data_IF_294738110618
#
_entry.id   IF_294738110618
#
_cell.length_a   1.000
_cell.length_b   1.000
_cell.length_c   1.000
_cell.angle_alpha   90.00
_cell.angle_beta   90.00
_cell.angle_gamma   90.00
#
_symmetry.space_group_name_H-M   'P 1'
#
loop_
_entity.id
_entity.type
_entity.pdbx_description
1 polymer ?
#
# COMPACT_ATOMS: atom_id res chain seq x y z
N UNK A 1 60.64 -42.97 27.28
CA UNK A 1 59.62 -42.19 27.09
C UNK A 1 58.18 -42.88 26.97
N UNK A 2 57.58 -42.81 28.16
CA UNK A 2 56.17 -43.62 28.07
C UNK A 2 54.95 -42.53 26.89
N UNK A 3 54.73 -43.15 26.25
CA UNK A 3 53.44 -42.36 25.84
C UNK A 3 51.85 -42.99 26.01
N UNK A 4 51.56 -42.59 27.59
CA UNK A 4 50.27 -42.81 27.93
C UNK A 4 48.87 -42.11 26.87
N UNK A 5 48.28 -42.87 26.15
CA UNK A 5 47.34 -42.31 25.59
C UNK A 5 46.10 -43.07 26.49
N UNK A 6 45.89 -41.93 27.26
CA UNK A 6 44.68 -42.05 27.92
C UNK A 6 43.01 -41.27 27.00
N UNK A 7 42.32 -41.98 25.92
CA UNK A 7 41.81 -42.11 25.35
C UNK A 7 40.80 -42.29 26.40
N UNK A 8 39.31 -41.31 26.81
CA UNK A 8 38.84 -41.91 27.62
C UNK A 8 37.71 -42.93 26.89
N UNK A 9 36.58 -43.67 27.65
CA UNK A 9 36.06 -45.15 27.63
C UNK A 9 34.86 -43.89 26.90
N UNK A 10 34.41 -44.85 25.02
CA UNK A 10 33.50 -44.28 24.40
C UNK A 10 32.26 -43.71 25.48
N UNK A 11 31.96 -44.24 26.00
CA UNK A 11 30.40 -44.09 27.00
C UNK A 11 30.69 -43.01 28.05
N UNK A 12 31.76 -42.52 27.99
CA UNK A 12 32.00 -41.12 28.83
C UNK A 12 32.53 -40.21 27.82
N UNK A 13 33.07 -40.36 26.73
CA UNK A 13 32.65 -39.30 25.81
C UNK A 13 31.04 -38.91 25.25
N UNK A 14 30.57 -40.08 25.74
CA UNK A 14 28.65 -39.13 25.43
C UNK A 14 27.63 -38.72 26.69
N UNK A 15 28.47 -39.26 27.92
CA UNK A 15 27.77 -38.73 29.08
C UNK A 15 28.74 -37.00 28.98
N UNK A 16 29.81 -36.78 28.51
CA UNK A 16 30.33 -35.37 28.42
C UNK A 16 29.47 -34.69 27.65
N UNK A 17 29.48 -35.41 26.28
CA UNK A 17 28.21 -34.27 25.22
C UNK A 17 27.02 -34.19 25.86
N UNK A 18 26.55 -35.08 26.35
CA UNK A 18 24.90 -34.95 26.98
C UNK A 18 24.89 -33.67 27.80
N UNK A 19 25.96 -33.60 28.83
CA UNK A 19 26.29 -33.07 29.76
C UNK A 19 26.91 -31.21 29.22
N UNK A 20 27.25 -31.16 28.36
CA UNK A 20 27.74 -30.46 27.70
C UNK A 20 26.44 -29.95 26.55
N UNK A 21 25.35 -30.51 26.04
CA UNK A 21 24.19 -29.94 25.66
C UNK A 21 23.11 -29.53 26.30
N UNK A 22 23.10 -30.01 27.69
CA UNK A 22 22.14 -29.93 28.17
C UNK A 22 21.16 -28.39 28.54
N UNK A 23 22.44 -27.53 28.76
CA UNK A 23 22.00 -26.47 29.13
C UNK A 23 21.09 -25.49 28.09
N UNK A 24 21.64 -25.75 26.81
CA UNK A 24 21.26 -25.11 25.67
C UNK A 24 19.70 -26.23 25.65
N UNK A 25 19.39 -27.22 25.97
CA UNK A 25 18.56 -27.94 25.61
C UNK A 25 17.47 -27.39 26.83
N UNK A 26 17.69 -27.49 27.97
CA UNK A 26 17.07 -26.73 28.62
C UNK A 26 16.52 -25.17 28.63
N UNK A 27 17.04 -24.25 28.20
CA UNK A 27 16.67 -23.27 27.37
C UNK A 27 16.09 -23.20 26.58
N UNK A 28 15.85 -24.09 25.91
CA UNK A 28 15.08 -24.74 24.48
C UNK A 28 13.17 -24.86 25.02
N UNK A 29 13.46 -25.85 26.12
CA UNK A 29 12.03 -26.20 26.86
C UNK A 29 11.82 -25.43 27.91
N UNK A 30 12.41 -24.37 28.15
CA UNK A 30 12.10 -22.82 29.42
C UNK A 30 11.70 -21.78 27.52
N UNK A 31 11.60 -21.40 27.02
CA UNK A 31 11.89 -20.66 25.70
C UNK A 31 10.38 -21.42 24.32
N UNK A 32 9.96 -23.03 25.27
CA UNK A 32 9.22 -23.63 24.47
C UNK A 32 7.73 -22.84 24.21
N UNK A 33 7.05 -22.31 25.23
CA UNK A 33 5.95 -21.64 25.25
C UNK A 33 5.95 -20.99 24.48
N UNK A 34 6.71 -19.45 23.93
CA UNK A 34 6.92 -18.52 23.89
C UNK A 34 6.94 -19.02 21.54
N UNK A 35 7.44 -20.34 21.30
CA UNK A 35 7.60 -20.45 20.04
C UNK A 35 6.22 -20.36 19.50
N UNK A 36 6.34 -19.96 18.07
CA UNK A 36 5.06 -20.09 17.05
C UNK A 36 4.89 -21.93 16.78
N UNK A 37 3.85 -21.74 16.53
CA UNK A 37 3.20 -23.25 16.46
C UNK A 37 3.69 -24.12 15.64
N UNK A 38 4.32 -23.51 14.21
CA UNK A 38 5.30 -24.32 13.49
C UNK A 38 6.56 -24.86 14.02
N UNK A 39 7.38 -23.91 15.24
CA UNK A 39 8.36 -23.82 15.42
C UNK A 39 7.93 -24.79 16.54
N UNK A 40 6.96 -24.50 17.36
CA UNK A 40 6.72 -26.07 18.78
C UNK A 40 7.08 -27.29 18.23
N UNK A 41 6.18 -27.37 16.92
CA UNK A 41 5.91 -28.75 16.88
C UNK A 41 7.78 -29.77 16.47
N UNK A 42 8.37 -28.64 15.91
CA UNK A 42 9.59 -28.98 15.38
C UNK A 42 10.52 -29.32 16.58
N UNK A 43 10.76 -27.94 17.27
CA UNK A 43 11.14 -28.01 19.31
C UNK A 43 10.99 -29.55 19.65
N UNK A 44 9.71 -29.75 19.97
CA UNK A 44 9.03 -31.19 20.87
C UNK A 44 9.61 -32.24 20.12
N UNK A 45 10.84 -32.35 18.89
CA UNK A 45 10.80 -33.75 18.04
C UNK A 45 12.73 -33.31 18.64
N UNK A 46 12.83 -32.56 19.07
CA UNK A 46 14.38 -32.24 19.01
C UNK A 46 14.26 -32.53 20.88
N UNK A 47 13.71 -32.25 21.54
CA UNK A 47 13.41 -31.96 22.88
C UNK A 47 13.12 -33.63 23.21
N UNK A 48 12.25 -34.63 22.38
CA UNK A 48 12.43 -35.79 22.38
C UNK A 48 13.29 -37.07 21.98
N UNK A 49 14.32 -36.04 21.08
CA UNK A 49 15.60 -36.96 20.71
C UNK A 49 16.49 -36.88 21.76
N UNK A 50 16.69 -35.61 22.64
CA UNK A 50 17.56 -35.21 23.69
C UNK A 50 17.89 -36.45 24.64
N UNK A 51 16.51 -36.69 25.19
CA UNK A 51 16.01 -37.77 26.26
C UNK A 51 16.44 -39.30 25.86
N UNK A 52 16.93 -39.50 24.28
CA UNK A 52 17.37 -40.72 23.99
C UNK A 52 18.40 -40.92 23.86
N UNK A 53 19.46 -39.99 23.51
CA UNK A 53 21.01 -39.56 23.16
C UNK A 53 20.99 -38.13 23.01
N UNK A 54 22.92 -37.63 22.77
CA UNK A 54 22.93 -36.51 22.29
C UNK A 54 22.47 -36.49 20.84
N UNK A 55 22.13 -35.17 21.13
CA UNK A 55 21.95 -34.53 19.84
C UNK A 55 23.28 -34.16 18.72
N UNK A 56 22.96 -34.40 17.40
CA UNK A 56 23.91 -33.93 16.16
C UNK A 56 23.70 -32.41 16.48
N UNK A 57 25.44 -32.17 16.10
CA UNK A 57 25.92 -31.26 15.99
C UNK A 57 24.45 -30.03 14.91
N UNK A 58 23.97 -30.65 13.82
CA UNK A 58 22.69 -29.51 13.04
C UNK A 58 21.91 -29.79 14.09
N UNK A 59 21.52 -30.35 14.79
CA UNK A 59 20.24 -30.85 15.99
C UNK A 59 20.53 -29.60 16.80
N UNK A 60 22.22 -29.59 17.23
CA UNK A 60 21.97 -28.47 18.00
C UNK A 60 22.25 -26.98 18.01
N UNK A 61 22.60 -27.13 16.47
CA UNK A 61 22.75 -25.58 15.62
C UNK A 61 20.73 -25.02 15.50
N UNK A 62 19.76 -26.05 15.48
CA UNK A 62 18.57 -25.64 15.61
C UNK A 62 18.25 -25.27 17.17
N UNK A 63 18.60 -26.44 18.08
CA UNK A 63 18.17 -25.55 19.09
C UNK A 63 18.24 -24.51 19.99
N UNK A 64 19.60 -23.85 19.27
CA UNK A 64 20.33 -22.46 19.55
C UNK A 64 19.35 -21.19 18.86
N UNK A 65 18.69 -21.95 17.50
CA UNK A 65 18.13 -20.79 16.36
C UNK A 65 16.55 -20.93 17.22
N UNK A 66 16.27 -22.08 17.61
CA UNK A 66 14.82 -22.21 18.40
C UNK A 66 14.61 -20.89 19.32
N UNK A 67 15.91 -21.28 20.05
CA UNK A 67 15.92 -20.79 21.57
C UNK A 67 15.98 -18.87 21.36
N UNK A 68 16.84 -19.07 20.56
CA UNK A 68 17.01 -17.37 19.71
C UNK A 68 15.51 -16.35 18.86
N UNK A 69 15.05 -17.61 18.62
CA UNK A 69 13.47 -16.85 17.97
C UNK A 69 12.47 -17.02 19.19
N UNK A 70 12.19 -17.70 20.03
CA UNK A 70 11.65 -17.01 21.57
C UNK A 70 12.00 -16.56 22.52
N UNK A 71 13.44 -16.28 22.18
CA UNK A 71 13.68 -15.10 23.69
C UNK A 71 14.29 -13.62 22.55
N UNK A 72 14.39 -13.44 21.48
CA UNK A 72 14.35 -12.65 21.26
C UNK A 72 13.22 -11.74 21.28
N UNK A 73 13.20 -10.19 21.46
CA UNK A 73 11.86 -9.60 21.38
C UNK A 73 11.22 -9.40 19.62
N UNK A 74 10.62 -9.82 19.55
CA UNK A 74 9.90 -9.69 18.72
C UNK A 74 9.70 -8.41 17.90
N UNK A 75 10.53 -7.21 17.33
CA UNK A 75 10.21 -6.29 16.79
C UNK A 75 9.19 -5.84 16.34
N UNK A 76 8.25 -5.07 17.41
CA UNK A 76 6.85 -4.79 16.60
C UNK A 76 7.64 -3.98 15.63
N UNK A 77 7.40 -4.21 14.30
CA UNK A 77 8.10 -3.51 13.13
C UNK A 77 6.86 -2.56 13.36
N UNK A 78 6.73 -0.93 13.61
CA UNK A 78 5.76 0.03 13.83
C UNK A 78 5.03 -0.44 12.61
N UNK A 79 4.24 -0.61 12.74
CA UNK A 79 2.82 -0.77 11.58
C UNK A 79 2.34 0.68 11.25
N UNK A 80 2.78 1.35 9.91
CA UNK A 80 2.42 1.75 9.04
C UNK A 80 0.93 1.39 8.15
N UNK A 81 -0.16 2.03 8.64
CA UNK A 81 -1.66 1.79 8.27
C UNK A 81 -1.76 2.33 6.80
N UNK A 82 -2.14 0.89 6.17
CA UNK A 82 -2.10 1.07 4.89
C UNK A 82 -3.87 0.73 4.54
N UNK A 83 -4.36 0.60 5.95
CA UNK A 83 -6.35 0.44 5.71
C UNK A 83 -6.95 1.18 4.59
N UNK A 84 -6.50 2.78 4.84
CA UNK A 84 -7.01 3.66 3.73
C UNK A 84 -6.81 3.25 2.24
N UNK A 85 -5.91 2.59 1.60
CA UNK A 85 -6.10 1.64 0.59
C UNK A 85 -6.83 1.20 0.23
N UNK A 86 -6.95 0.08 1.01
CA UNK A 86 -8.06 -1.24 1.17
C UNK A 86 -9.37 -0.52 1.21
N UNK A 87 -9.45 0.44 2.02
CA UNK A 87 -11.20 0.68 2.06
C UNK A 87 -11.19 1.60 0.64
N UNK A 88 -10.53 2.53 -0.17
CA UNK A 88 -10.69 2.92 -1.52
C UNK A 88 -10.82 1.57 -2.83
N UNK A 89 -10.19 0.34 -2.88
CA UNK A 89 -11.06 -0.64 -3.29
C UNK A 89 -12.35 -1.61 -2.47
N UNK A 90 -12.56 -1.44 -1.65
CA UNK A 90 -13.79 -1.85 -1.27
C UNK A 90 -14.92 -0.89 -1.40
N UNK A 91 -14.85 0.64 -1.48
CA UNK A 91 -15.64 0.93 -1.88
C UNK A 91 -16.03 1.46 -3.33
N UNK A 92 -15.19 1.17 -3.91
CA UNK A 92 -14.98 0.82 -5.45
C UNK A 92 -15.98 -0.31 -6.05
N UNK A 93 -15.15 -1.27 -5.27
CA UNK A 93 -16.16 -2.92 -5.69
C UNK A 93 -17.78 -2.82 -4.88
N UNK A 94 -18.10 -2.49 -4.26
CA UNK A 94 -19.36 -2.08 -3.59
C UNK A 94 -19.89 -0.98 -4.79
N UNK A 95 -19.45 0.43 -5.55
CA UNK A 95 -19.73 0.89 -6.54
C UNK A 95 -19.94 -0.18 -7.59
N UNK A 96 -19.54 -1.33 -7.74
CA UNK A 96 -20.06 -2.08 -9.13
C UNK A 96 -18.85 -2.07 -10.29
N UNK A 97 -17.61 -1.39 -9.76
CA UNK A 97 -16.58 -1.28 -10.47
C UNK A 97 -16.29 -2.78 -10.68
N UNK A 98 -15.47 -2.96 -11.80
CA UNK A 98 -15.47 -4.05 -12.32
C UNK A 98 -13.68 -4.55 -12.41
N UNK A 99 -13.04 -3.25 -12.77
CA UNK A 99 -11.55 -3.37 -12.52
C UNK A 99 -11.04 -2.60 -11.79
N UNK A 100 -11.14 -2.35 -10.84
CA UNK A 100 -10.87 -1.28 -9.81
C UNK A 100 -8.77 -1.06 -10.04
N UNK A 101 -8.50 0.33 -10.09
CA UNK A 101 -6.83 0.11 -9.96
C UNK A 101 -6.66 1.89 -9.87
N UNK A 102 -4.99 1.31 -9.08
CA UNK A 102 -4.79 3.17 -8.46
C UNK A 102 -3.81 3.30 -8.81
N UNK A 103 -2.64 4.24 -10.23
CA UNK A 103 -1.60 3.92 -10.46
C UNK A 103 -1.02 5.56 -9.74
N UNK A 104 0.35 5.47 -9.05
CA UNK A 104 1.03 6.40 -8.20
C UNK A 104 2.61 6.21 -8.66
N UNK A 105 3.18 7.37 -9.11
CA UNK A 105 4.32 7.09 -9.39
C UNK A 105 5.13 6.21 -9.93
N UNK A 106 4.61 5.68 -11.38
CA UNK A 106 4.48 4.08 -12.10
C UNK A 106 4.54 2.84 -11.17
N UNK A 107 3.85 2.88 -10.24
CA UNK A 107 3.01 2.13 -9.71
C UNK A 107 1.92 1.74 -9.85
N UNK A 108 1.44 0.72 -9.68
CA UNK A 108 -0.34 0.05 -10.01
C UNK A 108 -0.38 -0.71 -8.88
N UNK A 109 -1.52 -0.26 -8.11
CA UNK A 109 -2.48 -1.02 -7.54
C UNK A 109 -3.47 -1.48 -7.80
N UNK A 110 -4.09 -2.67 -7.69
CA UNK A 110 -4.81 -3.29 -7.86
C UNK A 110 -5.55 -4.50 -7.11
N UNK A 111 -6.92 -4.94 -6.48
CA UNK A 111 -7.39 -6.12 -5.89
C UNK A 111 -6.66 -7.60 -6.39
N UNK A 112 -6.59 -7.98 -5.27
CA UNK A 112 -6.29 -9.58 -5.88
C UNK A 112 -7.33 -10.39 -6.52
N UNK A 113 -7.33 -11.21 -7.10
CA UNK A 113 -8.85 -11.83 -7.40
C UNK A 113 -9.36 -12.23 -6.82
N UNK A 114 -10.70 -12.69 -7.13
CA UNK A 114 -11.74 -13.18 -6.44
C UNK A 114 -11.48 -14.87 -6.45
N UNK A 115 -11.38 -15.16 -5.06
CA UNK A 115 -11.26 -16.49 -5.21
C UNK A 115 -9.49 -16.90 -5.26
N UNK A 116 -8.86 -16.38 -5.45
CA UNK A 116 -7.27 -16.52 -5.02
C UNK A 116 -6.76 -16.71 -3.52
N UNK A 117 -5.87 -17.39 -3.05
CA UNK A 117 -5.19 -17.42 -2.00
C UNK A 117 -5.15 -16.14 -1.27
N UNK A 118 -5.17 -15.00 -1.82
CA UNK A 118 -5.13 -13.94 -1.38
C UNK A 118 -5.88 -12.50 -1.42
N UNK A 119 -7.19 -13.37 -1.37
CA UNK A 119 -7.97 -12.54 -1.60
C UNK A 119 -8.67 -11.31 -0.75
N UNK A 120 -8.94 -10.28 -0.48
CA UNK A 120 -9.02 -8.52 0.00
C UNK A 120 -7.95 -8.38 0.03
N UNK A 121 -6.79 -8.89 -0.62
CA UNK A 121 -5.36 -8.43 -0.58
C UNK A 121 -5.04 -7.16 -1.68
N UNK A 122 -4.06 -6.38 -1.38
CA UNK A 122 -4.32 -5.36 -2.96
C UNK A 122 -2.52 -5.66 -3.29
N UNK A 123 -2.57 -5.58 -4.36
CA UNK A 123 -1.03 -5.73 -5.05
C UNK A 123 -0.65 -4.98 -5.43
N UNK A 124 0.54 -4.97 -5.33
CA UNK A 124 1.60 -3.75 -5.84
C UNK A 124 2.41 -3.93 -6.84
N UNK A 125 2.45 -3.49 -8.64
CA UNK A 125 3.83 -3.62 -9.17
C UNK A 125 3.61 -2.59 -9.56
N UNK A 126 4.81 -2.67 -10.25
CA UNK A 126 6.03 -1.73 -11.64
C UNK A 126 5.97 -2.24 -12.42
N UNK A 127 4.78 -1.71 -13.63
CA UNK A 127 5.20 -2.33 -14.99
C UNK A 127 4.61 -3.75 -14.77
N UNK A 128 5.15 -5.30 -15.36
CA UNK A 128 4.96 -6.39 -15.10
C UNK A 128 5.64 -6.76 -13.92
N UNK A 129 6.35 -6.22 -13.16
CA UNK A 129 6.97 -6.85 -11.98
C UNK A 129 6.34 -6.44 -10.98
N UNK A 130 5.92 -8.03 -9.84
CA UNK A 130 5.14 -7.48 -8.70
C UNK A 130 5.90 -7.38 -7.60
N UNK A 131 6.17 -6.24 -6.63
CA UNK A 131 6.73 -5.67 -5.68
C UNK A 131 6.47 -5.84 -4.47
N UNK A 132 5.51 -6.58 -4.19
CA UNK A 132 4.67 -7.04 -3.08
C UNK A 132 3.40 -6.52 -2.61
N UNK A 133 2.48 -7.52 -1.18
CA UNK A 133 0.75 -6.81 -1.51
C UNK A 133 0.84 -6.35 0.01
N UNK A 134 -0.56 -5.37 -0.23
CA UNK A 134 -1.18 -4.72 1.30
C UNK A 134 -2.08 -5.98 1.76
N UNK A 135 -2.05 -6.54 3.06
CA UNK A 135 -3.22 -7.16 3.60
C UNK A 135 -4.55 -6.58 3.23
N UNK A 136 -5.84 -7.57 3.27
CA UNK A 136 -6.79 -6.66 3.85
C UNK A 136 -6.70 -5.53 5.61
N UNK A 137 -6.27 -6.15 5.95
CA UNK A 137 -5.87 -4.77 7.35
C UNK A 137 -5.09 -4.39 7.00
N UNK A 138 -4.33 -4.04 6.33
CA UNK A 138 -3.18 -2.66 5.99
C UNK A 138 -1.67 -2.93 6.01
N UNK A 139 -0.94 -4.31 6.31
CA UNK A 139 -0.19 -4.35 5.98
C UNK A 139 0.71 -4.60 4.69
N UNK A 140 2.32 -3.92 4.83
CA UNK A 140 3.04 -4.62 4.09
C UNK A 140 3.82 -5.21 3.99
N UNK A 141 3.58 -5.92 2.37
CA UNK A 141 4.29 -7.60 2.31
C UNK A 141 5.51 -7.45 1.05
N UNK A 142 6.41 -6.76 1.22
CA UNK A 142 7.44 -6.77 0.12
C UNK A 142 7.86 -8.64 -0.64
N UNK A 143 7.71 -8.19 -1.90
CA UNK A 143 7.92 -9.29 -2.98
C UNK A 143 9.67 -9.62 -2.20
N UNK A 144 10.02 -11.24 -1.99
CA UNK A 144 11.54 -11.31 -1.77
C UNK A 144 12.62 -10.56 -2.41
N UNK A 145 12.73 -10.41 -3.43
CA UNK A 145 13.60 -10.20 -4.19
C UNK A 145 13.81 -9.03 -5.23
N UNK A 146 12.61 -8.26 -4.52
CA UNK A 146 12.43 -6.89 -5.31
C UNK A 146 12.65 -6.02 -4.46
N UNK A 147 13.93 -5.84 -3.52
CA UNK A 147 14.92 -4.84 -3.35
C UNK A 147 14.47 -3.63 -2.47
N UNK A 148 14.95 -2.49 -3.19
CA UNK A 148 15.07 -1.23 -3.35
C UNK A 148 13.72 -1.03 -3.84
N UNK A 149 13.20 -1.76 -4.94
CA UNK A 149 12.10 -0.83 -5.89
C UNK A 149 10.91 -1.79 -4.85
N UNK A 150 10.57 -2.18 -4.14
CA UNK A 150 9.66 -2.63 -2.91
C UNK A 150 9.91 -1.39 -2.13
N UNK A 151 11.05 -0.73 -1.30
CA UNK A 151 10.65 0.06 -0.66
C UNK A 151 10.31 1.19 -1.33
N UNK A 152 10.98 1.49 -2.42
CA UNK A 152 10.28 3.14 -3.02
C UNK A 152 8.81 2.98 -3.24
N UNK A 153 8.37 1.98 -3.69
CA UNK A 153 6.78 1.62 -4.17
C UNK A 153 6.00 1.42 -2.40
N UNK A 154 6.73 0.91 -1.16
CA UNK A 154 6.01 1.41 -0.16
C UNK A 154 6.15 3.44 0.52
N UNK A 155 6.88 3.61 -0.09
CA UNK A 155 6.97 5.01 0.00
C UNK A 155 6.18 5.77 -0.61
N UNK A 156 5.82 5.60 -2.08
CA UNK A 156 4.79 5.92 -2.60
C UNK A 156 3.32 5.68 -2.15
N UNK A 157 3.18 4.21 -1.61
CA UNK A 157 1.71 3.79 -1.25
C UNK A 157 1.58 4.70 -0.08
N UNK A 158 2.64 4.38 1.19
CA UNK A 158 2.49 5.03 2.03
C UNK A 158 1.89 6.77 2.35
N UNK A 159 2.19 7.60 1.35
CA UNK A 159 2.38 8.88 1.08
C UNK A 159 0.83 8.84 0.37
N UNK A 160 0.36 8.22 -0.43
CA UNK A 160 -0.99 7.98 -0.84
C UNK A 160 -2.18 7.92 0.36
N UNK A 161 -1.59 6.67 1.29
CA UNK A 161 -2.70 6.60 2.41
C UNK A 161 -2.67 7.22 2.64
N UNK A 162 -1.88 8.23 3.48
CA UNK A 162 -1.96 9.61 4.21
C UNK A 162 -3.04 10.24 4.07
N UNK A 163 -3.02 10.66 2.31
CA UNK A 163 -3.82 11.82 1.69
C UNK A 163 -4.17 11.29 0.47
N UNK A 164 -5.25 10.39 0.24
CA UNK A 164 -5.68 10.20 -1.11
C UNK A 164 -6.22 11.40 -1.33
N UNK A 165 -6.87 12.07 -1.46
CA UNK A 165 -7.41 13.31 -1.91
C UNK A 165 -5.97 13.98 -2.95
N UNK A 166 -5.23 14.62 -2.17
CA UNK A 166 -4.59 15.40 -2.53
C UNK A 166 -3.08 14.39 -3.35
N UNK A 167 -3.00 12.91 -2.79
CA UNK A 167 -1.76 12.54 -3.43
C UNK A 167 -2.41 12.19 -5.15
N UNK A 168 -4.21 12.15 -4.93
CA UNK A 168 -4.38 11.69 -6.34
C UNK A 168 -4.81 12.67 -7.45
N UNK A 169 -5.09 13.73 -6.56
CA UNK A 169 -4.74 15.34 -7.71
C UNK A 169 -3.45 15.54 -7.99
N UNK A 170 -2.30 15.64 -7.10
CA UNK A 170 -0.81 15.90 -7.44
C UNK A 170 -0.80 14.61 -8.74
N UNK A 171 -1.03 13.65 -8.43
CA UNK A 171 -0.84 12.46 -9.42
C UNK A 171 -1.03 13.30 -11.16
N UNK A 172 -2.38 13.49 -10.98
CA UNK A 172 -3.49 13.86 -11.88
C UNK A 172 -2.43 15.02 -12.65
N UNK A 173 -2.19 15.80 -12.20
CA UNK A 173 -1.55 17.46 -12.42
C UNK A 173 -0.50 16.74 -12.90
N UNK A 174 0.18 15.96 -12.36
CA UNK A 174 1.62 15.93 -12.52
C UNK A 174 1.90 15.22 -14.24
N UNK A 175 0.58 14.09 -14.49
CA UNK A 175 0.59 13.17 -15.45
C UNK A 175 -0.33 13.83 -16.82
N UNK A 176 -1.62 14.29 -17.04
CA UNK A 176 -2.48 15.23 -17.12
C UNK A 176 -3.63 13.26 -17.31
N UNK A 177 -3.48 12.55 -16.43
CA UNK A 177 -4.19 11.67 -16.55
C UNK A 177 -5.05 10.74 -15.22
N UNK A 178 -6.05 10.67 -15.27
CA UNK A 178 -6.98 9.67 -13.92
C UNK A 178 -6.15 9.29 -13.54
N UNK A 179 -5.60 8.88 -12.17
CA UNK A 179 -4.90 7.93 -11.56
C UNK A 179 -5.66 6.61 -11.33
N UNK A 180 -6.94 6.35 -11.33
CA UNK A 180 -7.97 5.49 -11.35
C UNK A 180 -8.36 4.65 -12.10
N UNK A 181 -8.51 5.37 -13.94
CA UNK A 181 -8.73 4.94 -15.16
C UNK A 181 -8.02 5.04 -15.55
N UNK A 182 -6.74 6.16 -15.55
CA UNK A 182 -5.72 6.06 -16.83
C UNK A 182 -6.46 6.54 -18.15
N UNK A 183 -7.61 7.27 -17.93
CA UNK A 183 -7.30 8.30 -18.54
C UNK A 183 -7.34 9.57 -18.58
N UNK A 184 -6.71 10.10 -19.91
CA UNK A 184 -6.25 11.79 -19.92
C UNK A 184 -7.83 12.53 -19.42
N UNK A 185 -6.89 13.48 -18.92
CA UNK A 185 -7.81 14.44 -18.18
C UNK A 185 -8.33 15.49 -19.09
N UNK A 186 -9.25 15.85 -19.43
CA UNK A 186 -10.06 16.61 -20.58
C UNK A 186 -10.96 17.51 -20.25
N UNK A 187 -11.73 17.09 -19.24
CA UNK A 187 -13.01 18.42 -18.95
C UNK A 187 -12.37 19.23 -17.49
N UNK A 188 -12.46 20.46 -17.99
CA UNK A 188 -12.24 21.41 -16.32
C UNK A 188 -11.86 20.86 -15.42
N UNK A 189 -13.08 20.02 -14.71
CA UNK A 189 -13.53 20.07 -13.19
C UNK A 189 -12.48 18.98 -13.24
N UNK A 190 -12.18 17.85 -14.06
CA UNK A 190 -10.96 16.72 -14.14
C UNK A 190 -9.84 17.32 -14.00
N UNK A 191 -9.57 18.49 -14.59
CA UNK A 191 -8.33 18.89 -14.94
C UNK A 191 -7.80 19.65 -13.46
N UNK A 192 -8.52 20.43 -13.07
CA UNK A 192 -9.02 20.99 -11.64
C UNK A 192 -8.54 20.50 -10.53
N UNK A 193 -9.50 18.96 -10.69
CA UNK A 193 -9.32 18.29 -9.37
C UNK A 193 -7.87 17.53 -10.03
N UNK A 194 -7.57 17.31 -10.86
CA UNK A 194 -6.57 15.96 -11.04
C UNK A 194 -7.40 14.32 -11.19
N UNK A 195 -8.75 13.91 -11.18
CA UNK A 195 -9.17 12.83 -11.42
C UNK A 195 -10.55 12.93 -11.89
N UNK A 196 -11.27 12.36 -12.73
CA UNK A 196 -12.45 12.37 -13.46
C UNK A 196 -13.55 11.87 -12.43
N UNK A 197 -15.20 12.55 -12.53
CA UNK A 197 -15.75 12.59 -11.52
C UNK A 197 -16.33 11.14 -11.49
N UNK A 198 -16.73 10.14 -12.45
CA UNK A 198 -17.36 8.68 -12.06
C UNK A 198 -16.10 8.23 -11.31
N UNK A 199 -14.94 8.66 -11.17
CA UNK A 199 -13.56 7.53 -10.89
C UNK A 199 -13.73 8.33 -9.02
N UNK A 200 -14.25 9.85 -9.14
CA UNK A 200 -14.25 10.16 -7.72
C UNK A 200 -15.49 9.51 -7.05
N UNK A 201 -16.35 9.57 -7.74
CA UNK A 201 -17.83 8.86 -6.85
C UNK A 201 -17.79 7.24 -6.88
N UNK A 202 -17.01 6.52 -7.67
CA UNK A 202 -16.47 5.36 -7.27
C UNK A 202 -15.81 4.84 -6.08
N UNK A 203 -14.72 6.13 -5.81
CA UNK A 203 -14.16 5.68 -5.02
C UNK A 203 -14.23 6.31 -3.40
N UNK A 204 -15.03 7.15 -3.48
CA UNK A 204 -15.59 7.83 -2.55
C UNK A 204 -15.03 8.99 -2.42
N UNK A 205 -14.25 10.19 -3.34
CA UNK A 205 -13.74 11.19 -3.32
C UNK A 205 -14.45 12.01 -3.46
N UNK A 206 -13.90 13.20 -2.97
CA UNK A 206 -14.63 15.15 -3.47
C UNK A 206 -14.29 14.74 -5.17
N UNK A 207 -15.24 15.58 -5.55
CA UNK A 207 -15.26 16.04 -6.93
C UNK A 207 -15.82 17.51 -7.39
N UNK A 208 -15.55 18.50 -7.60
CA UNK A 208 -16.30 19.86 -8.13
C UNK A 208 -16.94 19.54 -9.47
N UNK A 209 -18.14 19.94 -9.96
CA UNK A 209 -18.31 20.07 -11.13
C UNK A 209 -17.88 21.36 -11.69
N UNK A 210 -16.31 21.74 -12.29
CA UNK A 210 -16.56 22.62 -13.36
C UNK A 210 -16.91 21.84 -14.27
N UNK A 211 -17.88 22.43 -14.98
CA UNK A 211 -18.01 22.10 -16.56
C UNK A 211 -18.55 20.60 -17.10
N UNK A 212 -19.65 20.48 -15.99
CA UNK A 212 -20.91 19.66 -16.96
C UNK A 212 -21.38 19.82 -17.66
N UNK A 213 -21.14 20.16 -18.61
CA UNK A 213 -22.50 19.94 -19.54
C UNK A 213 -23.62 19.56 -19.25
N UNK A 214 -24.70 19.41 -18.48
CA UNK A 214 -25.71 19.45 -18.25
C UNK A 214 -26.47 18.79 -19.62
N UNK A 215 -26.74 17.96 -19.84
CA UNK A 215 -27.48 17.14 -21.21
C UNK A 215 -29.03 17.68 -20.83
N UNK A 216 -29.00 18.88 -20.94
CA UNK A 216 -30.39 18.66 -20.99
C UNK A 216 -31.22 18.18 -22.37
N UNK A 217 -32.17 17.56 -22.46
CA UNK A 217 -32.77 16.81 -23.46
C UNK A 217 -33.83 17.82 -23.86
N UNK A 218 -33.55 18.65 -24.89
CA UNK A 218 -34.40 19.97 -25.88
C UNK A 218 -35.62 18.80 -26.14
N UNK A 219 -36.53 18.68 -25.74
CA UNK A 219 -37.64 18.39 -26.60
C UNK A 219 -37.48 19.35 -27.57
N UNK A 220 -37.89 19.04 -28.92
CA UNK A 220 -37.80 20.10 -30.07
C UNK A 220 -39.60 20.82 -29.75
N UNK A 221 -38.73 21.83 -29.62
CA UNK A 221 -40.34 22.93 -29.34
C UNK A 221 -40.02 24.09 -30.72
N UNK A 222 -40.70 23.58 -31.85
CA UNK A 222 -40.67 24.72 -33.06
C UNK A 222 -41.16 25.76 -32.45
N UNK A 223 -40.88 26.91 -32.94
CA UNK A 223 -41.90 28.10 -33.13
C UNK A 223 -40.93 29.38 -34.07
N UNK A 224 -41.31 29.53 -34.72
CA UNK A 224 -41.31 30.23 -35.97
C UNK A 224 -41.72 31.69 -35.36
N UNK A 225 -40.49 33.05 -35.32
CA UNK A 225 -41.31 34.17 -35.80
C UNK A 225 -39.72 34.77 -35.31
N UNK A 226 -38.96 34.78 -36.43
CA UNK A 226 -37.85 36.43 -36.38
C UNK A 226 -38.66 37.48 -37.02
N UNK A 227 -39.72 38.00 -36.63
CA UNK A 227 -39.61 39.60 -37.14
C UNK A 227 -38.65 40.74 -36.85
N UNK A 228 -38.37 41.38 -38.34
CA UNK A 228 -37.67 42.24 -38.16
C UNK A 228 -38.05 43.76 -37.39
N UNK A 229 -37.35 44.39 -37.02
CA UNK A 229 -37.85 45.30 -36.19
C UNK A 229 -35.77 46.70 -36.40
N UNK A 230 -35.77 46.91 -37.56
CA UNK A 230 -34.84 47.90 -37.35
C UNK A 230 -35.33 49.64 -36.18
N UNK A 231 -34.49 50.42 -36.27
CA UNK A 231 -34.73 51.21 -35.65
C UNK A 231 -33.76 51.53 -34.50
N UNK A 232 -32.44 52.46 -34.07
CA UNK A 232 -31.98 53.23 -34.79
C UNK A 232 -31.51 54.28 -33.78
N UNK A 233 -30.35 54.14 -33.44
CA UNK A 233 -29.79 55.46 -32.44
C UNK A 233 -28.43 54.85 -32.41
N UNK A 234 -27.50 55.89 -33.12
CA UNK A 234 -26.97 57.04 -33.30
C UNK A 234 -26.08 57.25 -32.16
N UNK A 235 -24.77 57.90 -32.98
CA UNK A 235 -23.55 58.05 -32.33
C UNK A 235 -23.88 59.31 -31.59
N UNK A 236 -23.25 59.45 -30.62
CA UNK A 236 -22.03 61.07 -30.92
C UNK A 236 -20.39 61.26 -29.80
N UNK A 237 -19.32 61.08 -30.54
CA UNK A 237 -18.17 61.29 -29.66
C UNK A 237 -18.08 62.24 -28.79
N UNK A 238 -16.86 62.25 -27.70
CA UNK A 238 -16.09 63.52 -27.59
C UNK A 238 -16.58 64.33 -26.25
N UNK A 239 -15.78 64.86 -25.26
CA UNK A 239 -14.92 65.86 -24.68
C UNK A 239 -13.49 65.11 -23.41
N UNK A 240 -12.41 65.10 -23.85
CA UNK A 240 -11.54 64.96 -23.02
C UNK A 240 -11.21 66.82 -22.67
N UNK A 241 -11.43 67.48 -21.09
CA UNK A 241 -10.40 68.33 -20.71
C UNK A 241 -10.30 68.38 -18.99
N UNK A 242 -8.96 69.04 -18.96
CA UNK A 242 -8.35 69.06 -17.62
C UNK A 242 -8.88 70.48 -16.91
N UNK A 243 -8.89 70.65 -15.73
CA UNK A 243 -8.64 71.64 -15.07
C UNK A 243 -9.30 72.63 -14.29
N UNK A 244 -8.66 73.57 -13.18
CA UNK A 244 -9.14 74.77 -12.42
C UNK A 244 -9.86 74.28 -11.30
N UNK A 245 -9.78 73.95 -10.17
CA UNK A 245 -9.28 75.33 -8.94
C UNK A 245 -10.12 76.40 -9.39
N UNK A 246 -10.85 76.52 -7.62
CA UNK A 246 -10.75 77.29 -6.79
C UNK A 246 -11.71 77.70 -5.45
N UNK A 247 -10.98 77.28 -4.34
CA UNK A 247 -11.49 78.76 -2.79
C UNK A 247 -13.11 78.19 -2.77
N UNK A 248 -12.72 78.02 -0.99
CA UNK A 248 -12.40 78.83 -0.02
C UNK A 248 -13.38 77.95 1.39
N UNK A 249 -12.62 78.13 2.72
CA UNK A 249 -12.15 78.85 3.32
C UNK A 249 -11.39 78.41 4.47
#
# INVERSE_FOLDING_TARGET
MQFTSTKLPYWAAIEAQIAAQLPAIDALAEAFPALSTKDQSFAESLLRASKKGPLSEKQMHWVGVLTQRATSPVAVKERVDLSRVVNLFTQAGRAGLKNPSIRIGGVKLSPAKVGSANYGSVYVKAGSTYLGKISGAGDWSPARDAGQAAADAFAKVQKFACDPVSAASAEGHATGDCCFCGKELSDAGSIAVGYGPICAENYGLPHSPAGRGLKVSVSEAQDEDYNEAEDGYGAEERAVSAAEQNISF
#
